data_IF_847396924073
#
_entry.id   IF_847396924073
#
_cell.length_a   1.000
_cell.length_b   1.000
_cell.length_c   1.000
_cell.angle_alpha   90.00
_cell.angle_beta   90.00
_cell.angle_gamma   90.00
#
_symmetry.space_group_name_H-M   'P 1'
#
loop_
_entity.id
_entity.type
_entity.pdbx_description
1 polymer ?
#
# COMPACT_ATOMS: atom_id res chain seq x y z
N UNK A 1 -18.09 -20.17 14.89
CA UNK A 1 -17.08 -19.32 14.52
C UNK A 1 -16.38 -19.39 15.18
N UNK A 2 -15.09 -19.26 15.15
CA UNK A 2 -13.67 -19.34 15.82
C UNK A 2 -12.93 -18.23 15.66
N UNK A 3 -12.25 -17.29 16.39
CA UNK A 3 -11.65 -16.40 16.69
C UNK A 3 -10.53 -16.80 17.47
N UNK A 4 -9.38 -16.54 17.03
CA UNK A 4 -7.98 -16.30 17.63
C UNK A 4 -6.71 -15.35 17.70
N UNK A 5 -6.41 -14.85 18.54
CA UNK A 5 -5.14 -13.59 18.00
C UNK A 5 -4.05 -13.97 18.73
N UNK A 6 -3.30 -14.34 18.23
CA UNK A 6 -1.64 -14.79 18.68
C UNK A 6 -0.82 -13.89 19.32
N UNK A 7 -0.86 -12.41 19.60
CA UNK A 7 -0.55 -11.27 19.99
C UNK A 7 -1.39 -11.47 21.64
N UNK A 8 -2.25 -11.85 22.08
CA UNK A 8 -2.18 -11.90 23.40
C UNK A 8 -2.15 -13.41 23.49
N UNK A 9 -1.67 -13.45 25.27
CA UNK A 9 -1.16 -14.62 26.04
C UNK A 9 -1.68 -15.77 25.85
N UNK A 10 -3.31 -15.76 26.43
CA UNK A 10 -4.36 -16.06 26.71
C UNK A 10 -4.77 -16.89 25.59
N UNK A 11 -4.65 -15.86 24.85
CA UNK A 11 -5.64 -16.25 23.52
C UNK A 11 -4.32 -17.07 22.41
N UNK A 12 -3.39 -16.88 22.74
CA UNK A 12 -2.00 -17.74 22.01
C UNK A 12 -2.02 -19.50 22.66
N UNK A 13 -2.16 -19.28 23.89
CA UNK A 13 -2.59 -20.98 24.82
C UNK A 13 -3.51 -21.28 23.83
N UNK A 14 -4.82 -20.80 23.72
CA UNK A 14 -5.92 -21.26 23.29
C UNK A 14 -5.92 -21.72 21.36
N UNK A 15 -5.18 -20.74 20.83
CA UNK A 15 -4.61 -21.18 19.70
C UNK A 15 -3.61 -22.23 19.39
N UNK A 16 -2.66 -22.74 20.69
CA UNK A 16 -1.89 -23.71 20.39
C UNK A 16 -2.23 -24.94 20.56
N UNK A 17 -3.60 -25.00 21.53
CA UNK A 17 -4.71 -26.06 21.78
C UNK A 17 -5.31 -26.41 20.28
N UNK A 18 -5.93 -25.33 19.69
CA UNK A 18 -6.89 -25.43 18.49
C UNK A 18 -5.87 -26.06 17.12
N UNK A 19 -4.60 -25.94 17.66
CA UNK A 19 -3.83 -26.20 16.07
C UNK A 19 -3.28 -27.68 16.92
N UNK A 20 -3.11 -27.84 17.46
CA UNK A 20 -2.89 -29.61 18.36
C UNK A 20 -4.10 -30.29 17.79
N UNK A 21 -5.42 -29.98 17.47
CA UNK A 21 -6.81 -30.73 17.21
C UNK A 21 -6.56 -31.02 15.43
N UNK A 22 -6.24 -29.79 15.16
CA UNK A 22 -5.96 -29.76 13.48
C UNK A 22 -4.73 -30.84 12.97
N UNK A 23 -5.23 -31.63 12.15
CA UNK A 23 -4.75 -32.86 12.01
C UNK A 23 -3.20 -33.27 11.80
N UNK A 24 -2.56 -33.66 13.27
CA UNK A 24 -1.53 -34.89 13.07
C UNK A 24 -2.23 -36.20 14.00
N UNK A 25 -3.10 -36.36 12.88
CA UNK A 25 -3.58 -37.86 13.40
C UNK A 25 -5.15 -38.35 14.32
N UNK A 26 -5.15 -37.47 14.63
CA UNK A 26 -6.48 -37.53 15.25
C UNK A 26 -8.01 -37.20 14.61
N UNK A 27 -8.86 -37.65 15.53
CA UNK A 27 -10.26 -37.50 15.11
C UNK A 27 -10.79 -36.23 14.83
N UNK A 28 -11.54 -35.51 14.08
CA UNK A 28 -12.30 -34.51 13.49
C UNK A 28 -13.27 -33.94 14.71
N UNK A 29 -12.38 -32.30 15.16
CA UNK A 29 -13.95 -32.23 16.03
C UNK A 29 -15.24 -32.06 15.70
N UNK A 30 -16.24 -32.32 16.64
CA UNK A 30 -17.41 -32.33 15.87
C UNK A 30 -17.91 -31.08 15.54
N UNK A 31 -17.57 -30.05 15.96
CA UNK A 31 -18.15 -28.79 15.12
C UNK A 31 -17.49 -28.54 13.36
N UNK A 32 -16.36 -29.62 13.00
CA UNK A 32 -15.38 -29.27 11.98
C UNK A 32 -16.54 -29.33 10.94
N UNK A 33 -17.06 -29.08 10.26
CA UNK A 33 -18.38 -29.12 9.25
C UNK A 33 -18.86 -27.81 9.66
N UNK A 34 -19.45 -27.96 10.64
CA UNK A 34 -20.18 -26.20 10.89
C UNK A 34 -19.73 -25.18 10.86
N UNK A 35 -18.32 -25.11 11.43
CA UNK A 35 -17.42 -23.95 10.90
C UNK A 35 -17.19 -23.07 9.58
N UNK A 36 -18.42 -22.14 9.80
CA UNK A 36 -18.02 -21.33 8.46
C UNK A 36 -17.30 -20.39 8.48
N UNK A 37 -16.57 -19.48 9.67
CA UNK A 37 -16.01 -18.51 10.37
C UNK A 37 -14.55 -18.80 10.90
N UNK A 38 -13.49 -18.45 10.61
CA UNK A 38 -12.35 -18.83 11.26
C UNK A 38 -11.24 -17.91 10.65
N UNK A 39 -11.15 -16.78 12.25
CA UNK A 39 -10.17 -15.86 11.99
C UNK A 39 -8.79 -16.60 13.29
N UNK A 40 -7.71 -16.10 12.45
CA UNK A 40 -6.32 -16.55 13.76
C UNK A 40 -5.55 -15.36 12.93
N UNK A 41 -5.22 -14.65 13.72
CA UNK A 41 -4.34 -13.02 13.57
C UNK A 41 -3.25 -12.91 14.42
N UNK A 42 -2.51 -12.69 13.97
CA UNK A 42 -0.69 -12.27 14.29
C UNK A 42 -0.30 -13.31 15.09
N UNK A 43 -0.53 -14.32 14.63
CA UNK A 43 0.38 -15.57 14.88
C UNK A 43 1.31 -16.12 13.82
N UNK A 44 2.47 -15.34 14.21
CA UNK A 44 3.63 -15.56 13.16
C UNK A 44 4.27 -17.28 12.65
N UNK A 45 3.54 -18.36 13.79
CA UNK A 45 4.02 -19.42 13.74
C UNK A 45 3.38 -19.75 12.95
N UNK A 46 2.17 -19.77 12.44
CA UNK A 46 0.85 -20.39 11.44
C UNK A 46 1.76 -20.93 10.20
N UNK A 47 2.47 -21.99 10.27
CA UNK A 47 3.18 -22.69 9.35
C UNK A 47 2.24 -23.24 7.74
N UNK A 48 2.80 -23.24 6.56
CA UNK A 48 2.23 -23.98 5.73
C UNK A 48 1.81 -25.26 6.10
N UNK A 49 2.44 -25.81 6.89
CA UNK A 49 1.62 -27.75 7.22
C UNK A 49 0.28 -26.93 8.48
N UNK A 50 0.53 -26.58 9.34
CA UNK A 50 -0.46 -25.75 10.39
C UNK A 50 -2.04 -25.52 9.69
N UNK A 51 -1.58 -24.47 7.90
CA UNK A 51 -2.89 -24.35 7.26
C UNK A 51 -3.38 -25.73 6.66
N UNK A 52 -2.29 -26.15 6.08
CA UNK A 52 -2.63 -27.61 5.56
C UNK A 52 -3.70 -28.16 6.00
N UNK A 53 -2.90 -28.56 7.40
CA UNK A 53 -4.44 -29.32 8.23
C UNK A 53 -5.84 -28.51 8.67
N UNK A 54 -5.45 -27.23 8.82
CA UNK A 54 -6.94 -26.13 9.00
C UNK A 54 -7.60 -26.34 8.17
N UNK A 55 -7.26 -26.37 6.91
CA UNK A 55 -8.26 -26.79 5.47
C UNK A 55 -8.67 -27.94 5.41
N UNK A 56 -7.84 -28.82 5.86
CA UNK A 56 -8.54 -30.65 5.57
C UNK A 56 -9.31 -30.72 7.08
N UNK A 57 -9.32 -30.28 8.21
CA UNK A 57 -10.17 -29.87 9.26
C UNK A 57 -11.45 -29.29 8.76
N UNK A 58 -11.42 -28.03 8.22
CA UNK A 58 -12.69 -27.14 8.23
C UNK A 58 -13.42 -27.08 6.55
N UNK A 59 -13.52 -27.77 5.73
CA UNK A 59 -13.78 -27.90 4.93
C UNK A 59 -15.09 -26.92 4.29
N UNK A 60 -15.78 -26.29 5.10
CA UNK A 60 -17.09 -25.41 4.70
C UNK A 60 -16.45 -23.70 5.30
N UNK A 61 -15.81 -23.57 5.59
CA UNK A 61 -14.90 -22.43 5.68
C UNK A 61 -15.48 -21.01 4.55
N UNK A 62 -16.00 -20.17 4.73
CA UNK A 62 -16.90 -18.82 3.62
C UNK A 62 -15.83 -17.51 4.87
N UNK A 63 -15.50 -17.03 5.61
CA UNK A 63 -14.73 -16.14 6.37
C UNK A 63 -13.43 -16.79 7.03
N UNK A 64 -12.33 -16.32 6.38
CA UNK A 64 -10.79 -17.00 6.74
C UNK A 64 -10.21 -15.58 6.58
N UNK A 65 -9.97 -15.62 7.66
CA UNK A 65 -8.82 -14.37 8.38
C UNK A 65 -7.40 -15.18 9.02
N UNK A 66 -6.29 -14.93 8.26
CA UNK A 66 -5.12 -14.79 8.68
C UNK A 66 -4.07 -14.21 8.94
N UNK A 67 -5.08 -12.70 9.03
CA UNK A 67 -3.90 -11.33 8.92
C UNK A 67 -2.55 -11.02 10.05
N UNK A 68 -1.93 -10.38 9.76
CA UNK A 68 -0.30 -10.67 10.51
C UNK A 68 0.21 -12.13 10.91
N UNK A 69 -0.19 -13.02 10.45
CA UNK A 69 -0.25 -14.15 10.60
C UNK A 69 0.86 -15.17 9.78
N UNK A 70 1.18 -14.29 8.36
CA UNK A 70 1.60 -15.41 7.77
C UNK A 70 2.14 -14.98 6.61
N UNK A 71 3.54 -15.80 6.22
CA UNK A 71 3.94 -15.16 4.61
C UNK A 71 3.01 -16.27 3.74
N UNK A 72 2.06 -16.11 3.75
CA UNK A 72 1.28 -17.55 2.90
C UNK A 72 1.35 -16.83 1.21
N UNK A 73 2.28 -17.76 1.08
CA UNK A 73 2.51 -17.47 -0.77
C UNK A 73 2.72 -18.83 -1.55
N UNK A 74 2.08 -19.00 -2.76
CA UNK A 74 2.25 -19.93 -3.52
C UNK A 74 1.59 -21.30 -3.55
N UNK A 75 2.11 -21.97 -3.00
CA UNK A 75 1.38 -23.50 -3.06
C UNK A 75 0.22 -23.65 -1.62
N UNK A 76 0.13 -22.55 -0.60
CA UNK A 76 -0.94 -23.04 0.36
C UNK A 76 -1.94 -22.17 0.00
N UNK A 77 -1.49 -20.90 -0.60
CA UNK A 77 -2.61 -20.27 -1.18
C UNK A 77 -4.05 -21.43 -2.40
N UNK A 78 -3.30 -21.58 -3.18
CA UNK A 78 -3.53 -22.32 -3.93
C UNK A 78 -4.33 -23.50 -3.44
N UNK A 79 -3.99 -24.34 -1.91
CA UNK A 79 -4.74 -25.42 -1.41
C UNK A 79 -5.75 -23.89 -1.11
N UNK A 80 -6.20 -23.13 -0.10
CA UNK A 80 -7.33 -22.48 0.96
C UNK A 80 -8.19 -22.29 -0.32
N UNK A 81 -7.72 -21.94 -1.82
CA UNK A 81 -8.71 -21.41 -2.73
C UNK A 81 -9.30 -22.73 -3.22
N UNK A 82 -9.18 -23.82 -3.46
CA UNK A 82 -9.63 -24.97 -4.15
C UNK A 82 -10.17 -25.54 -3.00
N UNK A 83 -9.73 -25.18 -1.71
CA UNK A 83 -10.84 -26.10 -0.99
C UNK A 83 -11.77 -25.23 -0.06
N UNK A 84 -11.64 -24.12 -0.25
CA UNK A 84 -13.08 -22.90 -0.19
C UNK A 84 -13.62 -22.09 -1.09
N UNK A 85 -14.13 -22.96 -2.27
CA UNK A 85 -14.81 -22.31 -3.56
C UNK A 85 -15.77 -21.30 -3.29
N UNK A 86 -16.30 -21.36 -2.17
CA UNK A 86 -17.53 -20.52 -1.48
C UNK A 86 -17.20 -19.33 -0.31
N UNK A 87 -16.23 -18.87 -0.66
CA UNK A 87 -15.67 -17.90 0.29
C UNK A 87 -15.49 -16.52 -0.23
N UNK A 88 -16.02 -16.06 0.90
CA UNK A 88 -16.66 -14.74 0.62
C UNK A 88 -16.21 -13.66 1.44
N UNK A 89 -15.37 -13.67 2.58
CA UNK A 89 -14.45 -12.84 3.02
C UNK A 89 -13.01 -13.86 3.30
N UNK A 90 -11.89 -13.05 2.79
CA UNK A 90 -10.69 -13.43 2.88
C UNK A 90 -9.32 -12.38 3.09
N UNK A 91 -8.76 -12.65 4.08
CA UNK A 91 -7.83 -11.98 4.59
C UNK A 91 -6.67 -12.53 4.94
N UNK A 92 -5.15 -12.44 4.07
CA UNK A 92 -4.23 -12.94 4.31
C UNK A 92 -2.58 -11.93 4.42
N UNK A 93 -3.50 -10.42 4.96
CA UNK A 93 -2.79 -9.31 5.30
C UNK A 93 -1.16 -9.53 5.64
N UNK A 94 -0.19 -8.82 5.80
CA UNK A 94 0.96 -8.91 6.28
C UNK A 94 1.36 -7.98 6.74
N UNK A 95 2.51 -7.62 8.20
CA UNK A 95 2.84 -6.71 8.50
C UNK A 95 4.29 -6.33 8.00
N UNK A 96 4.74 -7.44 7.30
CA UNK A 96 6.11 -7.23 6.56
C UNK A 96 6.47 -6.32 5.56
N UNK A 97 6.28 -5.34 5.52
CA UNK A 97 7.11 -4.26 4.51
C UNK A 97 8.62 -4.71 3.83
N UNK A 98 8.67 -6.01 3.37
CA UNK A 98 9.89 -6.46 3.17
C UNK A 98 9.65 -6.50 1.60
N UNK A 99 10.88 -6.36 0.67
CA UNK A 99 10.49 -6.18 -0.98
C UNK A 99 11.22 -7.38 -1.18
N UNK A 100 10.09 -8.58 -1.29
CA UNK A 100 10.67 -10.07 -2.06
C UNK A 100 10.32 -9.50 -3.28
N UNK A 101 11.93 -9.77 -3.98
CA UNK A 101 11.50 -9.87 -5.54
C UNK A 101 11.32 -10.79 -6.45
N UNK A 102 10.88 -11.93 -5.37
CA UNK A 102 10.62 -13.23 -5.78
C UNK A 102 8.87 -13.01 -6.39
N UNK A 103 8.97 -13.20 -7.44
CA UNK A 103 7.38 -13.27 -8.61
C UNK A 103 6.81 -14.18 -8.15
N UNK A 104 5.87 -14.47 -7.40
CA UNK A 104 5.34 -16.00 -6.95
C UNK A 104 3.61 -15.80 -7.59
N UNK A 105 3.34 -17.51 -8.02
CA UNK A 105 2.10 -17.07 -8.62
C UNK A 105 1.12 -17.69 -7.41
N UNK A 106 0.77 -16.87 -6.68
CA UNK A 106 -0.56 -17.27 -5.76
C UNK A 106 -1.60 -17.07 -5.92
N UNK A 107 -2.14 -16.06 -6.53
CA UNK A 107 -3.57 -15.24 -6.83
C UNK A 107 -4.45 -16.16 -7.56
N UNK A 108 -3.34 -16.78 -8.97
CA UNK A 108 -4.14 -17.42 -10.09
C UNK A 108 -5.39 -18.31 -9.59
N UNK A 109 -5.31 -18.87 -8.69
CA UNK A 109 -5.91 -20.25 -7.70
C UNK A 109 -7.43 -19.82 -6.88
N UNK A 110 -7.26 -18.59 -6.69
CA UNK A 110 -8.52 -17.09 -6.46
C UNK A 110 -9.29 -16.82 -7.58
N UNK A 111 -8.57 -16.94 -8.66
CA UNK A 111 -9.30 -16.47 -10.30
C UNK A 111 -9.80 -17.69 -10.41
N UNK A 112 -9.58 -18.62 -9.99
CA UNK A 112 -10.56 -19.49 -10.72
C UNK A 112 -11.51 -20.69 -9.81
N UNK A 113 -12.14 -20.15 -8.70
CA UNK A 113 -12.34 -20.97 -7.55
C UNK A 113 -13.20 -19.99 -6.47
N UNK A 114 -12.42 -19.14 -6.50
CA UNK A 114 -13.24 -17.90 -5.32
C UNK A 114 -14.54 -16.47 -5.49
N UNK A 115 -15.05 -17.15 -6.66
CA UNK A 115 -15.94 -16.23 -7.27
C UNK A 115 -16.67 -15.46 -6.55
N UNK A 116 -17.30 -15.93 -5.36
CA UNK A 116 -18.21 -15.40 -4.13
C UNK A 116 -17.35 -14.39 -3.60
N UNK A 117 -15.99 -13.78 -3.42
CA UNK A 117 -15.58 -12.86 -2.92
C UNK A 117 -16.34 -11.97 -2.75
N UNK A 118 -16.16 -11.20 -1.37
CA UNK A 118 -16.97 -10.01 -1.27
C UNK A 118 -15.83 -9.27 -0.44
N UNK A 119 -15.22 -9.63 0.30
CA UNK A 119 -13.91 -8.75 1.12
C UNK A 119 -12.81 -9.91 0.69
N UNK A 120 -11.47 -8.62 0.04
CA UNK A 120 -10.30 -9.36 -0.21
C UNK A 120 -9.28 -8.01 0.53
N UNK A 121 -8.33 -8.66 1.48
CA UNK A 121 -7.32 -7.81 1.86
C UNK A 121 -6.23 -8.88 1.63
N UNK A 122 -5.26 -8.41 0.77
CA UNK A 122 -3.93 -8.61 0.32
C UNK A 122 -2.81 -7.98 0.89
N UNK A 123 -3.46 -6.63 1.48
CA UNK A 123 -2.42 -5.81 1.75
C UNK A 123 -0.86 -5.92 2.42
N UNK A 124 -0.10 -5.49 1.86
CA UNK A 124 1.52 -5.59 2.76
C UNK A 124 2.28 -7.06 1.65
N UNK A 125 1.38 -7.13 0.53
CA UNK A 125 2.43 -8.23 -0.30
C UNK A 125 2.88 -7.17 -1.63
N UNK A 126 3.84 -7.33 -1.50
CA UNK A 126 4.79 -6.72 -2.68
C UNK A 126 5.05 -7.60 -3.43
N UNK A 127 5.19 -8.79 -3.33
CA UNK A 127 5.36 -10.16 -4.46
C UNK A 127 4.43 -10.08 -5.41
N UNK A 128 2.81 -9.89 -5.36
CA UNK A 128 1.66 -9.73 -6.31
C UNK A 128 2.04 -8.93 -7.10
N UNK A 129 2.08 -9.43 -8.46
CA UNK A 129 2.51 -8.33 -9.67
C UNK A 129 1.01 -7.67 -9.80
N UNK A 130 0.99 -6.58 -10.42
CA UNK A 130 -0.38 -6.03 -10.92
C UNK A 130 -1.10 -6.88 -11.77
N UNK A 131 -0.79 -7.53 -12.88
CA UNK A 131 -1.29 -8.30 -13.15
C UNK A 131 -2.52 -8.90 -12.85
N UNK A 132 -1.53 -9.70 -11.76
CA UNK A 132 -2.05 -10.97 -11.05
C UNK A 132 -3.80 -10.28 -10.28
N UNK A 133 -3.13 -9.54 -9.52
CA UNK A 133 -4.65 -8.39 -8.83
C UNK A 133 -5.80 -8.06 -9.73
N UNK A 134 -5.01 -7.58 -11.03
CA UNK A 134 -6.42 -7.44 -11.91
C UNK A 134 -6.96 -8.55 -11.94
N UNK A 135 -6.26 -9.92 -12.61
CA UNK A 135 -6.97 -10.90 -13.16
C UNK A 135 -7.78 -11.61 -11.64
N UNK A 136 -7.68 -11.42 -9.88
CA UNK A 136 -8.67 -11.46 -9.42
C UNK A 136 -9.26 -10.78 -9.33
N UNK A 137 -9.42 -9.01 -9.27
CA UNK A 137 -10.80 -8.39 -9.64
C UNK A 137 -11.71 -8.67 -10.65
N UNK A 138 -10.93 -8.68 -11.64
CA UNK A 138 -11.87 -9.31 -13.01
C UNK A 138 -12.54 -10.11 -12.56
N UNK A 139 -12.03 -11.62 -11.85
CA UNK A 139 -12.47 -12.64 -11.56
C UNK A 139 -13.74 -12.68 -10.05
N UNK A 140 -13.96 -11.40 -9.40
CA UNK A 140 -14.31 -11.73 -8.01
C UNK A 140 -15.17 -10.29 -8.22
N UNK A 141 -16.76 -10.08 -9.36
CA UNK A 141 -17.53 -9.55 -9.50
C UNK A 141 -18.64 -8.84 -8.08
N UNK A 142 -18.30 -9.79 -6.91
CA UNK A 142 -19.04 -9.62 -5.67
C UNK A 142 -18.12 -8.83 -4.78
N UNK A 143 -17.24 -8.48 -5.41
CA UNK A 143 -16.37 -7.94 -3.87
C UNK A 143 -16.99 -6.26 -3.61
N UNK A 144 -16.94 -5.94 -2.69
CA UNK A 144 -17.38 -4.78 -2.00
C UNK A 144 -16.29 -4.12 -0.86
N UNK A 145 -15.56 -4.90 -0.48
CA UNK A 145 -14.22 -4.58 0.53
C UNK A 145 -12.69 -4.74 0.11
N UNK A 146 -12.36 -3.85 -0.37
CA UNK A 146 -10.56 -4.34 -1.39
C UNK A 146 -9.61 -3.15 -0.48
N UNK A 147 -8.96 -4.02 0.17
CA UNK A 147 -7.42 -3.50 0.72
C UNK A 147 -6.28 -3.82 -0.36
N UNK A 148 -5.57 -3.00 -1.11
CA UNK A 148 -4.75 -3.43 -1.57
C UNK A 148 -2.64 -2.27 -0.60
N UNK A 149 -3.49 -1.92 0.49
CA UNK A 149 -1.97 -1.55 1.00
C UNK A 149 -1.14 -1.80 0.37
N UNK A 150 0.05 -1.03 0.41
CA UNK A 150 1.17 -1.41 0.42
C UNK A 150 1.80 -2.29 -0.90
N UNK A 151 0.73 -2.56 -2.01
CA UNK A 151 0.76 -3.41 -3.44
C UNK A 151 1.29 -2.18 -4.46
N UNK A 152 2.06 -3.13 -5.09
CA UNK A 152 2.35 -2.57 -6.35
C UNK A 152 1.33 -2.29 -7.61
N UNK A 153 0.58 -1.21 -7.61
CA UNK A 153 -0.11 -1.30 -8.54
C UNK A 153 -0.73 0.59 -9.10
N UNK A 154 -1.16 0.50 -10.16
CA UNK A 154 -1.17 1.80 -11.09
C UNK A 154 -2.70 2.41 -11.44
N UNK A 155 -3.00 3.20 -12.50
CA UNK A 155 -4.18 3.65 -13.07
C UNK A 155 -4.67 1.84 -13.54
N UNK A 156 -3.73 1.11 -14.26
CA UNK A 156 -4.58 -0.14 -14.37
C UNK A 156 -5.42 -0.79 -13.83
N UNK A 157 -5.11 -0.73 -12.57
CA UNK A 157 -5.62 -1.52 -11.46
C UNK A 157 -7.23 -0.77 -11.04
N UNK A 158 -7.39 0.64 -10.78
CA UNK A 158 -8.03 1.27 -10.71
C UNK A 158 -9.07 1.14 -12.19
N UNK A 159 -9.18 1.20 -13.26
CA UNK A 159 -9.85 1.01 -14.40
C UNK A 159 -10.26 -0.42 -14.53
N UNK A 160 -9.32 -1.32 -14.25
CA UNK A 160 -9.85 -2.79 -14.02
C UNK A 160 -11.04 -2.93 -12.50
N UNK A 161 -10.57 -1.84 -11.34
CA UNK A 161 -11.54 -2.22 -10.55
C UNK A 161 -13.24 -1.28 -10.66
N UNK A 162 -12.84 -0.40 -11.43
CA UNK A 162 -14.11 0.32 -11.94
C UNK A 162 -15.18 -0.64 -13.11
N UNK A 163 -14.47 -1.07 -13.66
CA UNK A 163 -14.62 -2.18 -15.00
C UNK A 163 -15.47 -3.71 -14.06
N UNK A 164 -15.07 -3.74 -13.54
CA UNK A 164 -15.07 -5.78 -12.81
C UNK A 164 -15.74 -5.28 -11.25
N UNK A 165 -15.86 -4.17 -10.77
CA UNK A 165 -16.58 -4.44 -9.20
C UNK A 165 -17.18 -3.24 -9.23
N UNK A 166 -18.79 -3.46 -9.75
CA UNK A 166 -19.58 -2.22 -9.20
C UNK A 166 -20.00 -2.19 -8.56
N UNK A 167 -20.19 -2.48 -7.78
CA UNK A 167 -20.79 -3.16 -6.24
C UNK A 167 -19.55 -2.83 -5.33
N UNK A 168 -18.14 -2.25 -5.03
CA UNK A 168 -17.35 -2.16 -4.85
C UNK A 168 -17.46 -0.72 -3.78
N UNK A 169 -17.61 -0.95 -2.04
CA UNK A 169 -17.91 0.50 -0.89
C UNK A 169 -16.87 0.88 -0.47
N UNK A 170 -15.53 -0.27 -0.03
CA UNK A 170 -14.09 0.03 0.03
C UNK A 170 -13.04 -0.03 -0.42
N UNK A 171 -12.24 0.92 -0.81
CA UNK A 171 -11.62 1.02 -1.66
C UNK A 171 -9.63 1.30 -0.63
N UNK A 172 -9.15 0.87 0.22
CA UNK A 172 -7.42 0.62 0.47
C UNK A 172 -6.43 1.80 -0.13
N UNK A 173 -5.62 2.20 -0.68
CA UNK A 173 -4.89 2.55 -1.36
C UNK A 173 -3.73 2.57 -0.75
N UNK A 174 -3.45 2.72 0.70
CA UNK A 174 -2.81 3.56 1.52
C UNK A 174 -1.08 2.72 1.29
N UNK A 175 0.16 3.68 0.76
CA UNK A 175 1.15 2.86 0.21
C UNK A 175 1.20 2.27 -1.28
N UNK A 176 0.41 2.33 -1.72
CA UNK A 176 0.39 2.03 -3.11
C UNK A 176 0.79 3.10 -4.07
N UNK A 177 2.81 2.51 -4.24
CA UNK A 177 3.58 3.16 -5.39
C UNK A 177 4.36 2.30 -5.95
N UNK A 178 4.93 2.73 -6.85
CA UNK A 178 6.20 1.58 -7.47
C UNK A 178 7.36 2.25 -6.71
N UNK A 179 7.92 1.39 -6.13
CA UNK A 179 9.50 1.95 -5.50
C UNK A 179 10.59 1.63 -6.82
N UNK A 180 11.33 3.32 -6.76
CA UNK A 180 12.35 3.24 -8.13
C UNK A 180 11.26 4.33 -8.95
N UNK A 181 9.99 4.23 -9.24
CA UNK A 181 9.67 5.14 -10.58
C UNK A 181 8.65 5.91 -10.00
N UNK A 182 8.58 7.71 -10.17
CA UNK A 182 7.78 8.04 -9.94
C UNK A 182 6.51 8.24 -10.70
N UNK A 183 6.79 8.09 -11.76
CA UNK A 183 6.05 8.20 -12.85
C UNK A 183 4.61 7.28 -12.95
N UNK A 184 4.80 6.27 -12.63
CA UNK A 184 3.52 5.19 -12.55
C UNK A 184 3.22 4.97 -10.81
N UNK A 185 1.99 6.04 -10.99
CA UNK A 185 1.83 6.70 -9.51
C UNK A 185 0.04 6.48 -10.29
N UNK A 186 -0.83 5.94 -8.95
CA UNK A 186 -2.66 6.22 -9.31
C UNK A 186 -2.44 7.59 -9.49
N UNK A 187 -3.27 8.42 -10.44
CA UNK A 187 -3.86 9.51 -11.26
C UNK A 187 -4.92 10.02 -10.08
N UNK A 188 -4.98 11.08 -10.05
CA UNK A 188 -6.26 11.62 -9.60
C UNK A 188 -7.45 11.09 -10.51
N UNK A 189 -7.01 11.04 -12.06
CA UNK A 189 -7.97 11.59 -13.11
C UNK A 189 -8.75 9.95 -13.09
N UNK A 190 -8.16 8.74 -12.75
CA UNK A 190 -8.49 7.17 -12.80
C UNK A 190 -9.11 7.35 -11.64
N UNK A 191 -9.07 7.97 -10.49
CA UNK A 191 -9.83 7.80 -9.19
C UNK A 191 -10.83 8.45 -9.52
N UNK A 192 -11.26 9.37 -10.01
CA UNK A 192 -12.56 10.55 -10.61
C UNK A 192 -12.90 9.83 -11.04
N UNK A 193 -12.75 9.07 -12.63
CA UNK A 193 -13.13 7.99 -12.83
C UNK A 193 -14.06 7.04 -12.16
N UNK A 194 -13.28 6.39 -11.68
CA UNK A 194 -13.67 4.78 -10.58
C UNK A 194 -15.37 5.94 -9.79
N UNK A 195 -14.57 6.89 -9.26
CA UNK A 195 -15.89 6.97 -8.63
C UNK A 195 -17.43 7.69 -9.29
N UNK A 196 -17.08 8.23 -10.88
CA UNK A 196 -17.97 8.85 -11.59
C UNK A 196 -18.56 7.23 -11.93
N UNK A 197 -18.04 6.41 -11.88
CA UNK A 197 -18.59 4.44 -12.36
C UNK A 197 -19.10 3.78 -11.17
N UNK A 198 -18.82 4.20 -9.74
CA UNK A 198 -19.39 3.76 -8.49
C UNK A 198 -18.87 4.80 -7.65
N UNK A 199 -20.59 5.52 -7.63
CA UNK A 199 -20.73 6.79 -6.53
C UNK A 199 -20.80 6.69 -4.80
N UNK A 200 -20.80 5.46 -5.03
CA UNK A 200 -20.85 4.99 -3.38
C UNK A 200 -19.68 4.52 -2.91
N UNK A 201 -18.88 4.52 -3.43
CA UNK A 201 -17.35 4.25 -3.57
C UNK A 201 -16.66 4.97 -1.80
N UNK A 202 -16.24 4.52 -1.16
CA UNK A 202 -15.56 5.02 -0.25
C UNK A 202 -14.10 4.54 -0.40
N UNK A 203 -12.89 5.66 -0.96
CA UNK A 203 -11.42 5.36 -1.15
C UNK A 203 -10.80 5.52 0.07
N UNK A 204 -10.06 5.30 0.38
CA UNK A 204 -8.89 5.38 1.68
C UNK A 204 -7.45 5.86 1.65
N UNK A 205 -6.94 6.33 2.14
CA UNK A 205 -5.58 6.81 1.92
C UNK A 205 -4.83 6.76 0.45
N UNK A 206 -5.67 7.38 -0.07
CA UNK A 206 -4.90 8.03 -1.36
C UNK A 206 -4.61 9.83 -1.38
N UNK A 207 -2.89 9.85 -1.72
CA UNK A 207 -2.54 10.89 -1.25
C UNK A 207 -2.47 11.18 -3.20
N UNK A 208 -3.18 12.36 -2.89
CA UNK A 208 -2.88 13.05 -4.73
C UNK A 208 -1.26 13.57 -5.01
N UNK A 209 -0.39 12.63 -5.19
CA UNK A 209 0.82 13.28 -5.48
C UNK A 209 0.87 14.28 -6.52
N UNK A 210 1.46 15.36 -6.02
CA UNK A 210 1.26 16.70 -7.25
C UNK A 210 2.54 15.76 -8.04
N UNK A 211 1.61 16.59 -9.81
CA UNK A 211 2.57 16.43 -11.04
C UNK A 211 4.18 16.86 -10.77
N UNK A 212 5.27 17.03 -10.92
CA UNK A 212 6.43 18.09 -11.25
C UNK A 212 6.04 19.69 -11.86
N UNK A 213 5.30 19.34 -12.26
CA UNK A 213 4.33 20.41 -13.15
C UNK A 213 3.62 21.75 -11.88
N UNK A 214 2.41 20.39 -10.96
CA UNK A 214 2.13 20.98 -9.77
C UNK A 214 2.34 21.26 -8.56
N UNK A 215 3.92 20.67 -8.50
CA UNK A 215 5.03 21.32 -7.51
C UNK A 215 5.83 22.92 -8.20
N UNK A 216 5.76 22.88 -8.90
CA UNK A 216 6.37 24.50 -9.61
C UNK A 216 4.98 25.26 -9.17
N UNK A 217 4.12 25.09 -9.15
CA UNK A 217 2.74 25.28 -8.66
C UNK A 217 2.60 25.77 -7.26
N UNK A 218 2.90 24.53 -7.17
CA UNK A 218 2.94 24.42 -4.77
C UNK A 218 3.96 25.35 -4.65
N UNK A 219 5.52 25.32 -5.35
CA UNK A 219 6.05 25.90 -4.80
C UNK A 219 6.15 27.68 -5.25
N UNK A 220 5.37 28.01 -6.58
CA UNK A 220 4.95 29.12 -6.50
C UNK A 220 4.23 30.33 -5.75
N UNK A 221 2.74 28.85 -5.86
CA UNK A 221 1.81 29.29 -4.83
C UNK A 221 2.46 29.76 -3.05
N UNK A 222 3.20 29.12 -2.63
CA UNK A 222 4.07 29.30 -1.37
C UNK A 222 4.74 30.42 -1.01
N UNK A 223 5.63 30.41 -2.38
CA UNK A 223 6.52 31.66 -2.52
C UNK A 223 5.74 33.03 -2.36
N UNK A 224 4.38 33.32 -3.15
CA UNK A 224 3.34 34.31 -2.79
C UNK A 224 2.81 34.18 -1.49
N UNK A 225 2.33 33.14 -1.50
CA UNK A 225 0.91 33.23 0.17
C UNK A 225 1.77 33.15 1.27
N UNK A 226 2.84 31.80 1.90
CA UNK A 226 3.59 32.09 2.79
C UNK A 226 2.75 31.88 3.85
N UNK A 227 1.37 30.83 4.10
CA UNK A 227 0.84 30.68 5.02
C UNK A 227 0.78 28.93 4.78
N UNK A 228 0.32 28.53 6.06
CA UNK A 228 0.29 26.82 6.64
C UNK A 228 -0.67 26.03 5.21
N UNK A 229 -1.31 26.27 4.56
CA UNK A 229 -1.96 25.41 3.53
C UNK A 229 -0.78 25.38 2.09
N UNK A 230 0.19 26.73 1.93
CA UNK A 230 0.74 26.65 1.09
C UNK A 230 1.89 25.49 1.20
N UNK A 231 2.19 25.75 2.72
CA UNK A 231 3.17 24.78 3.27
C UNK A 231 2.96 23.50 3.45
N UNK A 232 1.97 23.05 3.39
CA UNK A 232 1.67 22.27 3.58
C UNK A 232 1.43 20.98 2.19
N UNK A 233 0.93 21.85 1.12
CA UNK A 233 1.11 21.48 -0.20
C UNK A 233 2.58 21.14 -0.65
N UNK A 234 3.09 21.94 -0.60
CA UNK A 234 4.47 22.17 -0.72
C UNK A 234 5.40 21.14 0.17
N UNK A 235 4.70 20.98 0.94
CA UNK A 235 5.19 19.46 1.98
C UNK A 235 5.11 18.04 1.51
N UNK A 236 3.80 18.22 1.08
CA UNK A 236 3.28 16.42 0.43
C UNK A 236 3.75 16.70 -1.35
N UNK A 237 4.11 17.53 -1.98
CA UNK A 237 4.89 17.64 -3.17
C UNK A 237 6.66 17.29 -3.40
N UNK A 238 7.00 17.53 -1.85
CA UNK A 238 8.40 17.51 -1.86
C UNK A 238 8.46 16.00 -1.05
N UNK A 239 7.32 15.48 -0.54
CA UNK A 239 7.27 14.05 -0.10
C UNK A 239 7.07 12.96 -0.79
N UNK A 240 6.90 13.25 -1.84
CA UNK A 240 6.20 12.59 -2.98
C UNK A 240 7.43 12.34 -3.93
N UNK A 241 7.87 13.60 -4.46
CA UNK A 241 9.28 13.52 -5.20
C UNK A 241 10.52 13.20 -5.34
N UNK A 242 10.72 13.01 -3.63
CA UNK A 242 11.69 12.11 -3.01
C UNK A 242 11.53 11.13 -2.55
N UNK A 243 10.75 10.47 -2.77
CA UNK A 243 10.38 8.99 -2.65
C UNK A 243 10.85 8.76 -0.54
N UNK A 244 9.90 10.07 -0.05
CA UNK A 244 10.23 9.98 1.41
C UNK A 244 8.69 9.60 2.50
N UNK A 245 8.02 9.11 1.34
CA UNK A 245 6.26 8.91 2.28
C UNK A 245 6.37 7.60 2.95
N UNK A 246 7.65 6.83 2.68
CA UNK A 246 7.72 5.41 3.89
C UNK A 246 8.07 5.77 5.47
N UNK A 247 7.99 7.15 5.81
CA UNK A 247 8.62 7.99 7.41
C UNK A 247 7.53 9.15 6.92
N UNK A 248 6.26 8.40 8.26
CA UNK A 248 5.54 9.59 8.97
C UNK A 248 6.23 10.25 9.98
N UNK A 249 7.74 9.93 10.38
CA UNK A 249 8.35 11.24 11.05
C UNK A 249 9.07 12.67 10.24
N UNK A 250 8.66 12.31 9.13
CA UNK A 250 9.39 12.97 8.43
C UNK A 250 8.99 14.78 8.16
N UNK A 251 8.88 15.98 8.79
CA UNK A 251 8.35 17.06 8.00
C UNK A 251 9.29 18.31 7.76
N UNK A 252 9.26 18.77 6.81
CA UNK A 252 9.72 20.16 6.35
C UNK A 252 9.54 20.87 7.15
N UNK A 253 10.39 21.89 8.05
CA UNK A 253 10.47 23.14 8.77
C UNK A 253 11.28 24.27 8.16
N UNK A 254 11.03 25.33 7.98
CA UNK A 254 11.68 26.87 8.37
C UNK A 254 12.57 27.27 8.94
N UNK A 255 13.66 27.11 8.85
CA UNK A 255 14.91 27.44 9.25
C UNK A 255 15.53 28.43 9.12
N UNK A 256 14.79 29.30 10.64
CA UNK A 256 15.46 30.78 10.20
C UNK A 256 16.88 31.44 10.42
N UNK A 257 17.44 30.37 10.69
CA UNK A 257 19.29 30.53 11.14
C UNK A 257 19.74 30.42 10.19
N UNK A 258 19.42 29.88 9.03
CA UNK A 258 20.55 30.02 7.81
C UNK A 258 19.37 30.80 6.48
N UNK A 259 18.45 31.40 7.09
CA UNK A 259 17.70 32.28 5.50
C UNK A 259 18.62 33.48 5.76
N UNK A 260 19.49 33.94 4.52
CA UNK A 260 20.15 34.96 3.92
C UNK A 260 19.34 36.17 3.88
N UNK A 261 18.10 36.48 3.21
CA UNK A 261 17.34 37.45 3.17
C UNK A 261 16.52 36.87 2.91
N UNK A 262 15.10 38.17 2.91
CA UNK A 262 13.78 37.86 2.71
C UNK A 262 13.33 36.75 1.68
N UNK A 263 14.21 36.86 0.83
CA UNK A 263 13.72 36.56 -0.84
C UNK A 263 14.68 34.77 -0.65
N UNK A 264 15.30 34.89 0.50
CA UNK A 264 16.04 33.86 0.26
C UNK A 264 15.72 32.47 1.64
N UNK A 265 14.75 32.10 1.39
CA UNK A 265 14.31 30.71 2.19
C UNK A 265 15.23 29.39 2.53
N UNK A 266 14.96 29.19 4.05
CA UNK A 266 15.70 28.01 3.95
C UNK A 266 14.91 26.83 4.58
N UNK A 267 15.05 25.28 4.47
CA UNK A 267 13.78 25.16 5.00
C UNK A 267 14.87 23.26 5.24
N UNK A 268 14.57 22.62 6.56
CA UNK A 268 15.21 21.64 6.72
C UNK A 268 14.17 20.20 7.07
N UNK A 269 14.44 19.03 6.70
CA UNK A 269 13.54 18.34 7.25
C UNK A 269 14.02 17.38 8.39
N UNK A 270 12.93 17.38 9.29
CA UNK A 270 13.19 16.47 10.60
C UNK A 270 14.38 15.71 10.34
N UNK A 271 14.64 14.85 11.34
CA UNK A 271 15.37 13.00 11.19
C UNK A 271 16.09 13.29 9.89
N UNK A 272 16.86 14.13 8.87
CA UNK A 272 16.93 13.96 7.70
C UNK A 272 18.49 14.92 7.28
N UNK A 273 18.69 14.49 6.87
CA UNK A 273 20.28 15.68 6.15
C UNK A 273 19.50 16.10 5.50
N UNK A 274 18.62 16.42 4.71
CA UNK A 274 18.05 17.43 3.41
C UNK A 274 17.97 18.46 3.79
N UNK A 275 18.14 19.57 3.12
CA UNK A 275 17.76 21.13 3.00
C UNK A 275 17.48 21.38 2.30
N UNK A 276 16.46 22.54 2.04
CA UNK A 276 15.78 23.19 0.33
C UNK A 276 16.21 24.47 0.50
N UNK A 277 16.59 25.17 -0.49
CA UNK A 277 17.19 26.08 -0.29
C UNK A 277 15.74 27.14 -1.67
N UNK A 278 15.30 27.96 -0.92
CA UNK A 278 14.34 28.78 -1.98
C UNK A 278 14.74 29.90 -2.74
N UNK A 279 15.46 30.71 -3.32
CA UNK A 279 15.08 31.96 -4.16
C UNK A 279 14.32 32.63 -4.44
N UNK A 280 14.00 33.50 -4.88
CA UNK A 280 12.64 34.22 -5.17
C UNK A 280 13.10 35.49 -5.28
N UNK A 281 14.33 36.09 -5.49
CA UNK A 281 14.97 37.52 -6.04
C UNK A 281 15.14 37.71 -7.05
N UNK A 282 15.40 36.97 -7.87
CA UNK A 282 15.82 37.29 -8.97
C UNK A 282 14.08 36.47 -10.11
N UNK A 283 14.55 37.59 -11.27
CA UNK A 283 13.78 37.10 -12.79
C UNK A 283 12.96 35.95 -12.68
N UNK A 284 13.86 34.65 -12.19
CA UNK A 284 13.42 33.30 -12.52
C UNK A 284 13.65 32.71 -10.89
N UNK A 285 12.81 32.59 -10.11
CA UNK A 285 12.91 32.06 -8.84
C UNK A 285 13.40 30.45 -9.13
N UNK A 286 14.59 30.32 -8.22
CA UNK A 286 15.15 29.20 -7.64
C UNK A 286 15.25 28.49 -6.83
N UNK A 287 14.94 26.77 -6.80
CA UNK A 287 14.68 26.00 -5.80
C UNK A 287 15.89 24.80 -5.89
N UNK A 288 16.55 25.07 -4.97
CA UNK A 288 17.57 23.53 -4.95
C UNK A 288 17.09 22.93 -3.22
N UNK A 289 17.82 21.56 -4.03
CA UNK A 289 17.68 20.41 -2.88
C UNK A 289 18.85 20.03 -2.50
N UNK A 290 19.65 20.67 -1.50
CA UNK A 290 20.66 19.57 -1.25
C UNK A 290 20.72 18.48 0.45
N UNK A 291 22.02 18.16 0.40
CA UNK A 291 22.19 17.14 1.45
C UNK A 291 23.60 17.56 2.16
N UNK A 292 23.53 16.95 3.75
CA UNK A 292 24.66 17.57 4.18
C UNK A 292 25.96 16.73 4.47
N UNK A 293 25.70 14.90 3.88
CA UNK A 293 26.39 14.16 3.98
C UNK A 293 26.76 13.27 2.85
N UNK A 294 27.86 12.39 2.69
CA UNK A 294 27.87 11.30 1.42
C UNK A 294 27.58 9.75 1.54
N UNK A 295 26.74 9.37 0.68
CA UNK A 295 26.88 8.07 0.13
C UNK A 295 26.38 6.54 0.97
N UNK A 296 25.20 6.31 0.60
CA UNK A 296 25.09 4.88 0.85
C UNK A 296 24.44 4.41 -0.72
N UNK A 297 24.14 2.73 -1.18
CA UNK A 297 24.07 2.76 -2.72
C UNK A 297 22.22 3.20 -2.73
N UNK A 298 21.67 3.43 -1.86
CA UNK A 298 20.25 4.04 -2.19
C UNK A 298 20.04 5.54 -3.38
N UNK A 299 21.43 5.96 -3.59
CA UNK A 299 21.79 7.15 -3.97
C UNK A 299 21.72 7.12 -5.56
N UNK A 300 21.63 6.26 -6.04
CA UNK A 300 21.63 6.46 -7.61
C UNK A 300 20.16 6.92 -8.27
N UNK A 301 19.10 6.45 -7.83
CA UNK A 301 17.95 6.77 -7.99
C UNK A 301 17.24 8.44 -7.66
N UNK A 302 18.37 8.66 -6.71
CA UNK A 302 17.94 10.33 -6.00
C UNK A 302 18.71 11.49 -6.95
N UNK A 303 20.04 10.59 -7.06
CA UNK A 303 20.99 11.84 -7.56
C UNK A 303 19.99 11.94 -9.05
N UNK A 304 19.90 10.87 -9.81
CA UNK A 304 19.64 11.29 -11.08
C UNK A 304 17.95 11.83 -11.07
N UNK A 305 17.08 12.21 -10.38
CA UNK A 305 16.18 13.22 -9.51
C UNK A 305 16.35 14.66 -9.37
N UNK A 306 17.70 14.32 -8.47
CA UNK A 306 17.73 15.80 -8.08
C UNK A 306 18.43 16.73 -9.28
N UNK A 307 19.32 15.88 -10.22
CA UNK A 307 19.96 16.56 -11.15
C UNK A 307 18.65 17.45 -12.37
N UNK A 308 17.66 16.57 -12.35
CA UNK A 308 16.21 16.70 -13.34
C UNK A 308 15.64 18.23 -12.51
N UNK A 309 15.84 18.21 -11.48
CA UNK A 309 15.01 19.36 -10.38
C UNK A 309 15.97 20.51 -10.30
N UNK A 310 18.11 20.77 -10.60
CA UNK A 310 18.73 21.18 -10.71
C UNK A 310 18.78 22.34 -12.35
N UNK A 311 18.25 21.50 -12.85
CA UNK A 311 17.96 21.50 -14.55
C UNK A 311 16.71 22.41 -15.30
N UNK A 312 15.78 22.62 -14.92
CA UNK A 312 14.64 22.57 -14.83
C UNK A 312 14.11 24.42 -14.57
N UNK A 313 13.82 25.07 -15.87
CA UNK A 313 13.49 26.44 -15.71
C UNK A 313 11.83 26.55 -15.22
N UNK A 314 11.80 27.16 -13.63
CA UNK A 314 10.32 27.35 -13.08
C UNK A 314 9.51 27.94 -13.61
N UNK A 315 10.11 28.72 -14.81
CA UNK A 315 9.03 30.04 -15.25
C UNK A 315 8.63 29.33 -16.42
N UNK A 316 8.96 28.52 -17.23
CA UNK A 316 8.09 27.74 -18.51
C UNK A 316 7.35 26.81 -18.14
N UNK A 317 5.97 27.31 -18.32
CA UNK A 317 4.76 25.70 -18.25
C UNK A 317 5.20 24.61 -19.00
N UNK A 318 5.71 25.05 -20.35
CA UNK A 318 5.74 24.02 -21.14
C UNK A 318 6.74 22.44 -21.11
N UNK A 319 7.55 22.82 -20.00
CA UNK A 319 8.78 21.96 -19.84
C UNK A 319 8.58 21.14 -18.24
#
# INVERSE_FOLDING_TARGET
RIELKGGEAEDRTRLERFLKIVPGGGRKPVYSSKLIHLKISHYHALSNKKIKGIVHTFPNVIHLDFEGSTDCIGKTLKLIAKSYPNLEYFDISTLHRGFKIEKDIGLSAIVNSCHKLKCLNISGHTEFSEVSICNVICSCPRLQQLDLSYCEITDITIEEIARSCPNLKYLNLRGCYIVGYPTYIISKEAIDQLISLNPNIHIENFEETLTPSDLIGAVRNHLIQNNDASRQTLGRGLQSLLDLSMRDDLQWYSDPGLARTRFHQAFRQTNSDMFMTVDSGADNPIITINRDSPRSDFNRILADRIEWLNSTDLTNPEQ
#
